data_IF_459056004326
#
_entry.id   IF_459056004326
#
_cell.length_a   1.000
_cell.length_b   1.000
_cell.length_c   1.000
_cell.angle_alpha   90.00
_cell.angle_beta   90.00
_cell.angle_gamma   90.00
#
_symmetry.space_group_name_H-M   'P 1'
#
loop_
_entity.id
_entity.type
_entity.pdbx_description
1 polymer ?
#
# COMPACT_ATOMS: atom_id res chain seq x y z
N UNK A 1 8.43 -19.02 8.57
CA UNK A 1 8.17 -17.39 8.86
C UNK A 1 7.09 -17.40 9.45
N UNK A 2 6.71 -17.35 10.72
CA UNK A 2 5.65 -16.73 12.26
C UNK A 2 5.00 -15.45 11.80
N UNK A 3 4.39 -15.20 12.09
CA UNK A 3 3.68 -14.06 12.40
C UNK A 3 4.32 -13.01 13.10
N UNK A 4 4.91 -13.26 14.40
CA UNK A 4 6.22 -12.63 14.86
C UNK A 4 7.28 -12.30 14.29
N UNK A 5 7.70 -12.94 13.50
CA UNK A 5 8.83 -13.14 12.90
C UNK A 5 8.66 -11.82 11.34
N UNK A 6 7.16 -11.84 10.80
CA UNK A 6 7.12 -10.29 10.11
C UNK A 6 6.56 -9.28 10.75
N UNK A 7 6.09 -9.20 11.86
CA UNK A 7 6.56 -7.96 13.08
C UNK A 7 7.90 -7.69 13.69
N UNK A 8 8.59 -8.29 13.44
CA UNK A 8 9.76 -8.36 13.79
C UNK A 8 10.40 -7.55 12.52
N UNK A 9 10.75 -8.32 11.38
CA UNK A 9 10.95 -7.88 9.92
C UNK A 9 10.64 -6.45 9.51
N UNK A 10 9.28 -6.08 10.02
CA UNK A 10 8.64 -4.64 9.84
C UNK A 10 9.03 -3.48 10.58
N UNK A 11 9.57 -4.36 11.87
CA UNK A 11 9.92 -3.47 12.99
C UNK A 11 11.74 -2.71 13.02
N UNK A 12 12.58 -3.63 12.47
CA UNK A 12 13.46 -3.48 12.16
C UNK A 12 13.52 -2.16 11.02
N UNK A 13 13.01 -3.02 9.68
CA UNK A 13 12.62 -1.55 8.82
C UNK A 13 12.30 -0.38 9.34
N UNK A 14 11.84 0.37 10.71
CA UNK A 14 11.22 0.90 11.06
C UNK A 14 9.84 1.59 11.28
N UNK A 15 9.24 0.33 11.37
CA UNK A 15 7.75 0.40 11.45
C UNK A 15 6.76 -0.24 12.20
N UNK A 16 5.96 0.24 12.39
CA UNK A 16 4.69 -0.15 13.43
C UNK A 16 4.28 -1.49 12.54
N UNK A 17 3.75 -2.55 13.04
CA UNK A 17 2.98 -3.15 12.15
C UNK A 17 2.26 -4.48 13.15
N UNK A 18 1.14 -4.78 12.50
CA UNK A 18 0.31 -6.07 12.30
C UNK A 18 0.20 -7.32 11.25
N UNK A 19 0.22 -8.21 11.54
CA UNK A 19 -0.45 -9.22 10.82
C UNK A 19 -2.19 -9.41 10.95
N UNK A 20 -2.92 -10.22 9.93
CA UNK A 20 -4.25 -10.32 10.38
C UNK A 20 -4.82 -10.83 8.47
N UNK A 21 -5.67 -11.76 8.92
CA UNK A 21 -6.03 -12.94 7.74
C UNK A 21 -6.59 -11.87 6.93
N UNK A 22 -6.25 -11.90 5.29
CA UNK A 22 -6.43 -10.82 3.65
C UNK A 22 -7.59 -10.53 4.30
N UNK A 23 -8.75 -11.48 3.66
CA UNK A 23 -10.42 -11.61 4.01
C UNK A 23 -10.93 -10.74 5.26
N UNK A 24 -10.33 -9.80 6.28
CA UNK A 24 -10.76 -9.43 7.43
C UNK A 24 -10.22 -7.63 7.24
N UNK A 25 -9.83 -6.90 6.26
CA UNK A 25 -8.94 -5.88 5.48
C UNK A 25 -10.31 -5.57 5.33
N UNK A 26 -11.02 -3.85 6.25
CA UNK A 26 -12.27 -3.57 5.70
C UNK A 26 -12.00 -2.88 4.32
N UNK A 27 -12.62 -3.07 3.73
CA UNK A 27 -12.70 -2.29 2.42
C UNK A 27 -14.21 -1.28 2.07
N UNK A 28 -14.41 -0.14 1.52
CA UNK A 28 -15.62 0.27 1.00
C UNK A 28 -15.55 0.72 -0.24
N UNK A 29 -15.88 0.05 -1.43
CA UNK A 29 -16.50 0.41 -2.50
C UNK A 29 -16.37 1.88 -3.43
N UNK A 30 -17.01 2.63 -1.96
CA UNK A 30 -17.60 4.21 -2.52
C UNK A 30 -16.04 4.59 -2.56
N UNK A 31 -15.13 4.36 -1.60
CA UNK A 31 -14.14 4.64 -1.89
C UNK A 31 -13.25 5.11 -3.39
N UNK A 32 -13.28 4.60 -4.10
CA UNK A 32 -13.01 4.32 -5.66
C UNK A 32 -13.32 5.66 -6.15
N UNK A 33 -14.71 6.59 -5.88
CA UNK A 33 -14.96 7.98 -5.96
C UNK A 33 -13.78 8.89 -6.12
N UNK A 34 -13.09 9.02 -4.61
CA UNK A 34 -11.60 9.57 -4.58
C UNK A 34 -10.65 9.27 -5.38
N UNK A 35 -10.52 8.46 -5.80
CA UNK A 35 -9.38 7.96 -7.50
C UNK A 35 -9.93 8.75 -8.77
N UNK A 36 -11.51 8.99 -9.07
CA UNK A 36 -11.74 9.23 -10.06
C UNK A 36 -12.29 10.51 -9.57
N UNK A 37 -12.38 11.20 -8.92
CA UNK A 37 -12.65 12.47 -8.94
C UNK A 37 -10.98 13.27 -9.24
N UNK A 38 -10.08 12.60 -8.89
CA UNK A 38 -8.68 12.63 -9.56
C UNK A 38 -7.82 13.94 -8.90
N UNK A 39 -8.18 14.27 -7.53
CA UNK A 39 -7.55 14.79 -6.93
C UNK A 39 -5.56 14.92 -7.15
N UNK A 40 -4.98 13.69 -7.30
CA UNK A 40 -4.25 13.06 -6.49
C UNK A 40 -3.27 13.25 -8.52
N UNK A 41 -4.18 13.43 -9.26
CA UNK A 41 -3.67 12.94 -10.87
C UNK A 41 -3.07 12.11 -11.15
N UNK A 42 -3.50 10.94 -10.60
CA UNK A 42 -3.06 9.59 -10.54
C UNK A 42 -4.08 8.81 -11.32
N UNK A 43 -5.08 9.35 -11.29
CA UNK A 43 -6.11 8.40 -12.20
C UNK A 43 -6.31 8.45 -13.49
N UNK A 44 -5.87 6.86 -14.40
CA UNK A 44 -5.74 6.77 -15.61
C UNK A 44 -4.28 6.97 -16.27
N UNK A 45 -3.12 7.24 -15.23
CA UNK A 45 -1.56 7.67 -15.58
C UNK A 45 -1.09 6.85 -15.34
N UNK A 46 -1.41 5.59 -14.53
CA UNK A 46 -0.57 4.38 -14.05
C UNK A 46 -1.11 3.25 -14.49
N UNK A 47 -0.58 1.79 -14.17
CA UNK A 47 -1.26 1.09 -14.20
C UNK A 47 -1.14 0.13 -12.86
N UNK A 48 -1.24 0.95 -12.14
CA UNK A 48 -1.51 0.88 -9.67
C UNK A 48 -2.67 1.90 -9.59
N UNK A 49 -3.26 2.80 -10.65
CA UNK A 49 -4.14 3.55 -9.91
C UNK A 49 -5.39 3.08 -11.19
N UNK A 50 -6.54 3.39 -10.69
CA UNK A 50 -7.71 3.20 -11.61
C UNK A 50 -7.71 3.96 -12.79
N UNK A 51 -8.21 3.31 -14.26
CA UNK A 51 -8.78 1.95 -14.40
C UNK A 51 -7.54 1.32 -14.47
N UNK A 52 -6.33 1.27 -14.58
CA UNK A 52 -5.36 0.25 -15.03
C UNK A 52 -4.99 -0.82 -13.89
N UNK A 53 -5.59 -0.26 -12.72
CA UNK A 53 -5.52 -1.50 -11.22
C UNK A 53 -6.61 -2.56 -11.74
N UNK A 54 -7.77 -2.10 -12.29
CA UNK A 54 -8.91 -2.73 -12.24
C UNK A 54 -10.03 -2.43 -11.77
N UNK A 55 -11.24 -3.05 -11.96
CA UNK A 55 -12.65 -2.83 -11.08
C UNK A 55 -12.25 -3.15 -9.58
N UNK A 56 -13.47 -2.47 -8.81
CA UNK A 56 -13.55 -2.41 -7.49
C UNK A 56 -13.38 -4.10 -7.16
N UNK A 57 -14.56 -4.51 -7.84
CA UNK A 57 -14.49 -6.55 -7.66
C UNK A 57 -13.30 -7.34 -7.69
N UNK A 58 -12.22 -6.65 -8.90
CA UNK A 58 -11.37 -7.36 -9.05
C UNK A 58 -10.04 -6.91 -8.00
N UNK A 59 -10.18 -5.69 -7.64
CA UNK A 59 -9.00 -5.59 -6.72
C UNK A 59 -9.66 -6.21 -5.72
N UNK A 60 -10.78 -6.04 -5.21
CA UNK A 60 -11.30 -6.97 -3.68
C UNK A 60 -10.89 -8.33 -4.05
N UNK A 61 -11.14 -9.20 -5.02
CA UNK A 61 -11.11 -10.42 -5.19
C UNK A 61 -9.61 -10.64 -5.01
N UNK A 62 -8.83 -10.12 -5.31
CA UNK A 62 -7.06 -10.08 -6.02
C UNK A 62 -6.74 -9.80 -4.25
N UNK A 63 -6.89 -9.31 -3.51
CA UNK A 63 -7.11 -8.98 -2.11
C UNK A 63 -7.23 -9.66 -1.41
N UNK A 64 -8.55 -10.51 -1.17
CA UNK A 64 -9.31 -11.61 -0.36
C UNK A 64 -8.40 -12.92 -0.86
N UNK A 65 -8.19 -13.08 -2.08
CA UNK A 65 -7.53 -14.29 -2.42
C UNK A 65 -6.15 -14.45 -1.74
N UNK A 66 -6.10 -13.42 -0.94
CA UNK A 66 -4.55 -13.80 -0.48
C UNK A 66 -4.88 -14.43 0.93
N UNK A 67 -3.90 -15.01 1.55
CA UNK A 67 -4.03 -15.89 3.10
C UNK A 67 -3.85 -14.80 3.94
N UNK A 68 -3.17 -13.68 4.08
CA UNK A 68 -2.72 -12.73 5.34
C UNK A 68 -2.36 -11.58 5.15
N UNK A 69 -2.02 -10.39 5.37
CA UNK A 69 -1.62 -9.17 5.13
C UNK A 69 -0.79 -9.02 6.33
N UNK A 70 0.54 -8.08 6.14
CA UNK A 70 1.01 -7.56 6.96
C UNK A 70 1.07 -6.13 6.68
N UNK A 71 0.38 -5.58 7.72
CA UNK A 71 0.19 -3.79 8.04
C UNK A 71 1.38 -3.32 7.84
N UNK A 72 1.58 -2.41 7.82
CA UNK A 72 2.73 -1.56 8.30
C UNK A 72 2.38 0.32 8.09
N UNK A 73 2.95 0.76 9.23
CA UNK A 73 2.47 2.10 9.63
C UNK A 73 4.14 2.80 9.83
N UNK A 74 4.29 4.13 9.35
CA UNK A 74 5.88 5.11 9.58
C UNK A 74 4.49 6.04 10.23
N UNK A 75 5.07 7.03 10.97
CA UNK A 75 4.85 8.03 11.42
C UNK A 75 5.91 9.15 11.40
N UNK A 76 5.80 9.96 11.22
CA UNK A 76 6.46 11.66 10.94
C UNK A 76 6.18 12.53 11.79
N UNK A 77 6.94 12.99 12.40
CA UNK A 77 6.89 14.52 12.99
C UNK A 77 6.77 15.53 11.56
N UNK A 78 5.62 16.25 11.87
CA UNK A 78 5.33 17.12 10.73
C UNK A 78 5.24 18.98 11.33
N UNK A 79 5.37 19.49 10.73
CA UNK A 79 4.61 21.22 11.19
C UNK A 79 3.33 21.12 10.10
N UNK A 80 2.32 20.80 10.10
CA UNK A 80 1.31 21.26 8.61
C UNK A 80 1.79 20.37 7.75
N UNK A 81 1.26 20.62 6.07
CA UNK A 81 0.88 19.56 5.48
C UNK A 81 1.31 20.52 4.16
N UNK A 82 2.36 21.52 4.33
CA UNK A 82 2.46 22.52 3.50
C UNK A 82 3.98 22.22 2.67
N UNK A 83 5.00 21.56 3.34
CA UNK A 83 5.69 20.52 2.64
C UNK A 83 5.78 19.85 1.98
N UNK A 84 5.29 19.77 0.79
CA UNK A 84 5.26 19.00 -0.48
C UNK A 84 5.94 18.04 -0.63
N UNK A 85 7.26 18.22 -0.94
CA UNK A 85 8.63 18.11 -0.91
C UNK A 85 9.15 16.89 0.46
N UNK A 86 8.50 17.17 1.88
CA UNK A 86 8.64 16.05 2.60
C UNK A 86 7.58 15.31 2.89
N UNK A 87 6.47 15.47 2.33
CA UNK A 87 5.29 14.49 2.18
C UNK A 87 5.58 13.44 0.95
N UNK A 88 6.06 13.36 0.11
CA UNK A 88 6.45 12.99 -1.26
C UNK A 88 7.99 11.77 -0.70
N UNK A 89 9.06 12.94 -0.15
CA UNK A 89 9.96 11.99 0.11
C UNK A 89 9.84 11.19 1.10
N UNK A 90 8.47 11.37 2.10
CA UNK A 90 8.38 10.18 2.87
C UNK A 90 7.26 9.29 2.00
N UNK A 91 6.30 9.41 1.70
CA UNK A 91 5.36 8.53 0.50
C UNK A 91 6.69 7.66 -0.26
N UNK A 92 7.97 8.35 -0.73
CA UNK A 92 8.67 7.33 -1.41
C UNK A 92 9.48 6.53 -0.39
N UNK A 93 9.52 6.68 0.57
CA UNK A 93 10.58 5.91 1.57
C UNK A 93 9.64 4.96 1.96
N UNK A 94 8.41 4.78 2.36
CA UNK A 94 7.49 4.22 2.75
C UNK A 94 7.47 3.17 1.43
N UNK A 95 6.93 3.36 0.36
CA UNK A 95 7.02 2.43 -0.62
C UNK A 95 8.01 1.66 -1.31
N UNK A 96 8.85 1.99 -1.30
CA UNK A 96 10.40 1.73 -1.42
C UNK A 96 10.51 1.04 -0.08
N UNK A 97 10.11 1.03 1.42
CA UNK A 97 10.67 0.06 2.27
C UNK A 97 9.91 -1.27 2.09
N UNK A 98 8.29 -1.05 1.85
CA UNK A 98 7.30 -2.02 1.66
C UNK A 98 7.52 -3.15 0.57
N UNK A 99 8.36 -2.57 -0.55
CA UNK A 99 9.10 -3.12 -1.88
C UNK A 99 10.04 -3.93 -1.17
N UNK A 100 10.87 -3.50 -0.40
CA UNK A 100 11.92 -4.46 0.53
C UNK A 100 11.79 -5.24 1.20
N UNK A 101 10.64 -5.24 1.92
CA UNK A 101 10.07 -6.14 2.34
C UNK A 101 9.06 -7.09 1.86
N UNK A 102 8.45 -6.87 0.66
CA UNK A 102 8.09 -8.17 -0.11
C UNK A 102 8.81 -9.07 -0.28
N UNK A 103 10.13 -8.12 -1.35
CA UNK A 103 11.91 -8.90 -1.71
C UNK A 103 11.68 -10.04 -0.73
N UNK A 104 11.98 -9.52 0.46
CA UNK A 104 12.59 -10.56 1.75
C UNK A 104 11.44 -11.88 1.88
N UNK A 105 10.13 -11.42 1.81
CA UNK A 105 8.95 -12.17 1.66
C UNK A 105 9.19 -13.25 0.75
N UNK A 106 8.92 -12.95 -0.64
CA UNK A 106 9.36 -14.03 -1.78
C UNK A 106 10.82 -14.76 -0.79
N UNK A 107 11.98 -14.22 -0.89
CA UNK A 107 13.33 -15.21 -0.24
C UNK A 107 12.69 -16.08 0.76
N UNK A 108 11.88 -15.78 1.35
CA UNK A 108 11.15 -16.66 2.55
C UNK A 108 9.98 -17.61 1.85
N UNK A 109 10.26 -17.91 0.71
CA UNK A 109 8.83 -18.50 0.27
C UNK A 109 7.12 -18.43 -0.07
N UNK A 110 7.17 -16.56 0.19
CA UNK A 110 5.68 -16.01 0.04
C UNK A 110 5.52 -15.52 -1.20
N UNK A 111 4.44 -15.52 -1.34
CA UNK A 111 4.43 -14.31 -2.60
C UNK A 111 3.02 -13.74 -2.43
N UNK A 112 2.78 -12.36 -3.48
CA UNK A 112 1.75 -11.67 -3.26
C UNK A 112 1.67 -10.22 -3.80
N UNK A 113 1.11 -9.49 -3.31
CA UNK A 113 1.82 -7.51 -3.77
C UNK A 113 1.61 -6.73 -2.51
N UNK A 114 1.87 -5.25 -2.86
CA UNK A 114 1.95 -4.61 -1.74
C UNK A 114 1.37 -3.82 -2.15
N UNK A 115 0.40 -2.58 -1.24
CA UNK A 115 -0.25 -1.38 -1.21
C UNK A 115 0.28 -0.43 -0.82
N UNK A 116 0.43 0.69 -0.91
CA UNK A 116 0.84 2.02 -0.28
C UNK A 116 0.95 3.04 -0.60
N UNK A 117 1.13 4.34 -0.49
CA UNK A 117 0.57 5.30 -0.92
C UNK A 117 1.13 6.13 -2.27
N UNK A 118 -0.35 6.58 -2.60
CA UNK A 118 0.05 7.53 -3.84
C UNK A 118 0.46 6.07 -5.30
N UNK A 119 0.61 6.80 -6.22
CA UNK A 119 0.96 6.01 -7.39
C UNK A 119 2.61 5.11 -7.64
N UNK A 120 2.31 4.06 -8.15
CA UNK A 120 3.86 3.86 -8.26
C UNK A 120 4.91 4.30 -8.85
N UNK A 121 5.82 4.59 -7.82
CA UNK A 121 7.12 5.23 -8.41
C UNK A 121 8.22 4.84 -8.90
N UNK A 122 8.06 3.38 -9.68
CA UNK A 122 9.08 2.40 -10.59
C UNK A 122 9.43 3.16 -11.78
N UNK A 123 8.34 4.16 -12.33
CA UNK A 123 9.07 4.60 -13.41
C UNK A 123 7.74 5.83 -13.77
N UNK A 124 8.47 7.06 -14.37
CA UNK A 124 8.45 7.90 -14.86
C UNK A 124 8.46 8.54 -16.28
N UNK A 125 7.48 9.16 -16.91
CA UNK A 125 6.10 8.60 -16.85
C UNK A 125 6.15 7.20 -16.62
N UNK A 126 4.82 6.53 -16.22
CA UNK A 126 4.65 4.96 -16.30
C UNK A 126 4.45 4.59 -17.62
N UNK A 127 4.89 3.05 -18.03
CA UNK A 127 4.40 3.01 -19.38
C UNK A 127 3.04 2.85 -19.64
N UNK A 128 1.93 2.96 -19.00
CA UNK A 128 0.59 2.41 -19.61
C UNK A 128 0.14 3.94 -20.17
N UNK A 129 0.97 5.27 -20.03
CA UNK A 129 0.90 6.52 -20.88
C UNK A 129 1.18 6.65 -22.70
N UNK A 130 1.71 5.54 -22.54
CA UNK A 130 2.46 5.36 -23.80
C UNK A 130 1.79 3.98 -24.33
N UNK A 131 1.39 3.57 -24.08
CA UNK A 131 0.46 2.36 -24.46
C UNK A 131 1.03 0.91 -24.44
N UNK A 132 2.16 0.80 -23.41
CA UNK A 132 3.21 0.18 -23.48
C UNK A 132 2.90 -0.79 -22.32
N UNK A 133 3.09 -2.63 -22.22
CA UNK A 133 3.40 -2.83 -20.72
C UNK A 133 3.58 -2.35 -19.84
N UNK A 134 3.30 -2.92 -18.55
CA UNK A 134 4.40 -2.15 -17.35
C UNK A 134 5.65 -2.87 -17.53
N UNK A 135 6.86 -2.33 -17.30
CA UNK A 135 8.18 -2.63 -17.19
C UNK A 135 8.43 -3.77 -15.80
N UNK A 136 7.57 -3.48 -14.69
CA UNK A 136 7.81 -4.39 -13.63
C UNK A 136 6.62 -5.00 -13.01
N UNK A 137 6.35 -5.68 -13.95
CA UNK A 137 4.30 -6.33 -13.32
C UNK A 137 4.72 -7.03 -11.48
N UNK A 138 5.67 -7.45 -11.26
CA UNK A 138 5.77 -8.38 -10.12
C UNK A 138 6.20 -7.29 -8.67
N UNK A 139 6.75 -5.68 -9.43
CA UNK A 139 6.85 -4.98 -8.32
C UNK A 139 6.04 -3.65 -8.00
N UNK A 140 5.14 -4.07 -8.79
CA UNK A 140 4.22 -2.30 -9.02
C UNK A 140 3.97 -2.41 -8.23
N UNK A 141 3.86 -1.46 -7.09
CA UNK A 141 2.86 -1.08 -5.84
C UNK A 141 1.46 -0.34 -6.02
N UNK A 142 0.58 -0.01 -5.54
CA UNK A 142 -0.89 0.25 -5.91
C UNK A 142 -1.18 0.77 -4.04
N UNK A 143 -2.14 1.89 -4.83
CA UNK A 143 -2.49 2.63 -3.48
C UNK A 143 -3.76 2.02 -2.75
N UNK A 144 -3.81 1.74 -1.25
CA UNK A 144 -4.59 1.87 -0.43
C UNK A 144 -5.47 2.20 -0.71
N UNK A 145 -6.08 3.24 -1.26
CA UNK A 145 -7.27 4.53 -1.77
C UNK A 145 -8.09 3.17 -3.26
N UNK A 146 -6.92 2.66 -4.16
CA UNK A 146 -7.53 1.77 -5.32
C UNK A 146 -7.79 0.75 -4.86
N UNK A 147 -7.61 0.09 -3.94
CA UNK A 147 -8.21 -1.18 -3.13
C UNK A 147 -9.36 -0.40 -2.57
N UNK A 148 -9.79 0.58 -2.18
CA UNK A 148 -10.77 0.90 -1.57
C UNK A 148 -10.65 0.01 -0.05
N UNK A 149 -9.43 0.60 0.35
CA UNK A 149 -9.13 0.05 1.83
C UNK A 149 -9.47 0.93 2.81
N UNK A 150 -10.22 0.96 3.67
CA UNK A 150 -10.94 1.70 4.98
C UNK A 150 -9.61 2.01 5.80
N UNK A 151 -8.38 3.08 6.09
CA UNK A 151 -7.33 2.72 6.90
C UNK A 151 -7.86 2.91 7.93
N UNK A 152 -8.48 4.01 8.44
CA UNK A 152 -9.11 3.96 9.80
C UNK A 152 -9.63 2.77 10.77
N UNK A 153 -10.67 2.38 9.65
CA UNK A 153 -10.68 0.73 10.43
C UNK A 153 -9.79 -0.30 10.59
N UNK A 154 -8.65 -0.06 9.10
CA UNK A 154 -7.42 -1.32 9.74
C UNK A 154 -7.13 -0.63 10.53
N UNK A 155 -6.39 0.64 11.04
CA UNK A 155 -5.50 0.44 12.00
C UNK A 155 -6.41 0.39 13.67
N UNK A 156 -7.58 0.81 13.08
CA UNK A 156 -8.45 0.59 15.05
C UNK A 156 -8.62 -1.00 15.00
N UNK A 157 -8.62 -1.54 14.07
CA UNK A 157 -8.48 -3.21 13.49
C UNK A 157 -7.06 -4.00 14.11
N UNK A 158 -6.22 -3.28 13.62
CA UNK A 158 -4.85 -3.47 13.87
C UNK A 158 -4.46 -3.16 15.34
N UNK A 159 -4.67 -1.98 16.18
CA UNK A 159 -4.23 -1.22 17.18
C UNK A 159 -3.08 -0.91 16.41
N UNK A 160 -3.01 -0.38 15.93
CA UNK A 160 -2.30 0.49 15.32
C UNK A 160 -3.05 2.03 15.51
N UNK A 161 -1.58 3.44 16.12
CA UNK A 161 -2.29 4.72 15.98
C UNK A 161 -2.36 5.36 14.99
N UNK A 162 -3.57 6.10 14.63
CA UNK A 162 -3.99 6.84 13.77
C UNK A 162 -4.85 8.13 14.45
N UNK A 163 -4.42 9.34 13.82
CA UNK A 163 -5.66 10.37 14.29
C UNK A 163 -4.90 11.36 12.87
N UNK A 164 -6.34 12.29 12.92
CA UNK A 164 -5.94 13.34 11.94
C UNK A 164 -5.19 14.78 12.53
N UNK A 165 -3.86 14.67 12.76
CA UNK A 165 -2.83 16.06 13.36
C UNK A 165 -2.36 16.62 12.30
N UNK A 166 -2.09 18.12 12.66
CA UNK A 166 -1.01 19.03 12.14
C UNK A 166 0.15 18.50 12.49
N UNK A 167 0.28 17.86 13.35
CA UNK A 167 1.85 17.45 14.04
C UNK A 167 2.78 16.09 13.72
N UNK A 168 1.20 15.12 12.82
CA UNK A 168 2.00 14.00 12.96
C UNK A 168 1.28 13.90 11.55
N UNK A 169 1.68 12.82 10.82
CA UNK A 169 1.82 12.12 9.34
C UNK A 169 1.41 10.80 9.48
N UNK A 170 0.70 9.84 9.34
CA UNK A 170 0.57 8.21 9.69
C UNK A 170 0.39 7.95 8.08
N UNK A 171 1.60 7.17 7.59
CA UNK A 171 1.40 6.71 6.73
C UNK A 171 1.75 5.36 6.54
N UNK A 172 0.74 4.57 5.82
CA UNK A 172 0.02 2.98 5.63
C UNK A 172 0.62 2.32 4.41
N UNK A 173 1.37 1.15 4.95
CA UNK A 173 1.25 -0.06 3.99
C UNK A 173 0.88 -1.19 3.69
N UNK A 174 0.50 -1.54 2.93
CA UNK A 174 0.10 -3.28 3.12
C UNK A 174 1.02 -4.20 2.10
N UNK A 175 1.23 -5.46 2.67
CA UNK A 175 1.40 -6.56 1.95
C UNK A 175 0.36 -7.86 2.11
N UNK A 176 0.20 -8.21 1.01
CA UNK A 176 -0.77 -8.83 0.99
C UNK A 176 -0.24 -10.05 0.53
N UNK A 177 -0.41 -11.84 1.09
CA UNK A 177 0.66 -12.42 0.41
C UNK A 177 0.16 -13.67 0.85
N UNK A 178 0.38 -15.25 0.65
CA UNK A 178 0.07 -16.13 0.64
C UNK A 178 1.59 -16.84 0.32
N UNK A 179 1.78 -18.75 1.14
CA UNK A 179 2.99 -19.58 1.10
C UNK A 179 3.03 -19.57 -0.42
N UNK A 180 4.27 -20.03 -1.24
CA UNK A 180 4.33 -20.54 -2.54
C UNK A 180 3.81 -22.07 -2.18
N UNK A 181 3.29 -22.68 -3.60
CA UNK A 181 2.88 -23.93 -3.40
C UNK A 181 3.90 -24.40 -3.27
#
# INVERSE_FOLDING_TARGET
>A
MTEMDLIKLAEEAGFLAAVLPAKEIPVDGSFRKFCEDNLCGKYNANYSCPPGCGTVEEVHQRLFAQEKALVVEMIWEVNGYDDKEFIISSRNKLNRTVLQLMDQLREAGMDGFCLGYGGCPLCNPCKQTEGKPCAFPEKKISCMSAYCVDVGKLAKKCELPFAWSNDKMHLFGLIAFHKKA
#
